data_IF_615526040460
#
_entry.id   IF_615526040460
#
_cell.length_a   1.000
_cell.length_b   1.000
_cell.length_c   1.000
_cell.angle_alpha   90.00
_cell.angle_beta   90.00
_cell.angle_gamma   90.00
#
_symmetry.space_group_name_H-M   'P 1'
#
loop_
_entity.id
_entity.type
_entity.pdbx_description
1 polymer ?
#
# COMPACT_ATOMS: atom_id res chain seq x y z
N UNK A 1 4.14 18.10 16.75
CA UNK A 1 3.01 17.40 16.51
C UNK A 1 3.22 16.46 14.86
N UNK A 2 3.65 15.32 15.01
CA UNK A 2 3.76 14.29 13.52
C UNK A 2 2.55 14.56 12.79
N UNK A 3 3.00 15.42 11.44
CA UNK A 3 1.53 15.28 10.19
C UNK A 3 1.83 13.48 10.17
N UNK A 4 0.46 12.62 10.14
CA UNK A 4 0.57 11.76 9.22
C UNK A 4 0.33 11.62 8.13
N UNK A 5 0.98 11.35 6.98
CA UNK A 5 0.69 11.19 5.63
C UNK A 5 0.01 9.94 4.66
N UNK A 6 0.60 8.89 5.86
CA UNK A 6 0.99 7.44 4.95
C UNK A 6 0.46 6.60 6.42
N UNK A 7 -1.01 5.72 6.36
CA UNK A 7 -1.62 5.26 7.36
C UNK A 7 -2.27 3.58 6.39
N UNK A 8 -1.64 2.83 7.05
CA UNK A 8 -2.22 1.45 6.58
C UNK A 8 -2.76 0.36 7.82
N UNK A 9 -3.94 -0.44 7.91
CA UNK A 9 -4.21 -1.16 8.46
C UNK A 9 -5.00 -1.96 8.34
N UNK A 10 -4.48 -3.16 7.98
CA UNK A 10 -4.43 -4.61 7.20
C UNK A 10 -5.03 -5.88 7.98
N UNK A 11 -5.42 -6.52 7.68
CA UNK A 11 -5.98 -7.92 8.37
C UNK A 11 -5.81 -9.01 6.98
N UNK A 12 -5.23 -9.88 7.42
CA UNK A 12 -5.13 -11.31 6.59
C UNK A 12 -4.61 -12.14 6.47
N UNK A 13 -4.39 -13.19 5.99
CA UNK A 13 -3.44 -14.57 6.15
C UNK A 13 -1.95 -14.25 5.23
N UNK A 14 -1.00 -15.14 5.95
CA UNK A 14 0.26 -15.05 5.43
C UNK A 14 0.24 -16.13 4.70
N UNK A 15 0.55 -15.67 3.21
CA UNK A 15 0.24 -16.64 1.93
C UNK A 15 1.70 -17.74 1.67
N UNK A 16 2.78 -17.12 2.29
CA UNK A 16 4.04 -17.97 1.81
C UNK A 16 5.09 -17.42 3.15
N UNK A 17 5.76 -18.42 3.42
CA UNK A 17 6.87 -18.28 4.25
C UNK A 17 7.97 -16.67 4.06
N UNK A 18 7.98 -16.39 5.04
CA UNK A 18 9.02 -14.63 4.44
C UNK A 18 10.37 -15.35 4.05
N UNK A 19 10.97 -14.42 3.43
CA UNK A 19 12.09 -14.84 3.04
C UNK A 19 12.58 -13.76 2.79
N UNK A 20 14.28 -13.38 3.52
CA UNK A 20 14.85 -12.54 3.38
C UNK A 20 15.23 -11.19 2.05
N UNK A 21 15.19 -10.23 1.69
CA UNK A 21 14.77 -9.10 1.19
C UNK A 21 15.54 -8.59 1.22
N UNK A 22 16.54 -7.43 2.19
CA UNK A 22 17.56 -6.52 2.14
C UNK A 22 17.98 -6.32 3.57
N UNK A 23 18.78 -5.46 3.89
CA UNK A 23 19.42 -5.30 5.22
C UNK A 23 19.73 -3.84 5.05
N UNK A 24 19.18 -2.99 6.09
CA UNK A 24 19.68 -1.43 6.19
C UNK A 24 20.16 -1.22 7.64
N UNK A 25 21.35 -0.76 7.57
CA UNK A 25 21.97 -0.37 8.86
C UNK A 25 21.96 -1.86 10.16
N UNK A 26 21.83 -2.93 9.74
CA UNK A 26 22.11 -4.53 10.10
C UNK A 26 20.89 -4.54 10.87
N UNK A 27 19.95 -4.13 10.13
CA UNK A 27 18.08 -4.34 11.00
C UNK A 27 17.86 -5.15 9.46
N UNK A 28 17.55 -6.54 9.61
CA UNK A 28 16.61 -7.10 8.54
C UNK A 28 15.55 -7.29 8.17
N UNK A 29 15.47 -6.98 6.73
CA UNK A 29 13.73 -7.32 6.58
C UNK A 29 13.32 -8.15 5.28
N UNK A 30 12.08 -8.73 5.79
CA UNK A 30 11.96 -10.11 5.00
C UNK A 30 10.53 -9.47 4.04
N UNK A 31 10.05 -10.14 3.04
CA UNK A 31 8.80 -10.11 1.99
C UNK A 31 8.36 -11.58 2.64
N UNK A 32 7.10 -11.14 2.40
CA UNK A 32 6.05 -12.07 1.83
C UNK A 32 4.48 -11.37 1.35
N UNK A 33 3.53 -12.81 1.09
CA UNK A 33 2.49 -11.83 0.77
C UNK A 33 1.17 -12.01 1.55
N UNK A 34 0.61 -11.32 1.26
CA UNK A 34 -0.54 -10.85 2.78
C UNK A 34 -2.00 -11.20 2.26
N UNK A 35 -3.00 -12.56 2.01
CA UNK A 35 -4.09 -12.45 1.35
C UNK A 35 -4.98 -11.84 2.34
N UNK A 36 -5.81 -10.50 1.94
CA UNK A 36 -6.64 -9.46 2.16
C UNK A 36 -7.90 -9.69 1.51
N UNK A 37 -9.29 -10.18 2.42
CA UNK A 37 -10.53 -10.18 1.72
C UNK A 37 -11.20 -9.02 1.71
N UNK A 38 -11.62 -8.77 0.53
CA UNK A 38 -12.12 -8.15 -0.04
C UNK A 38 -13.97 -7.97 0.82
N UNK A 39 -14.68 -7.25 0.98
CA UNK A 39 -15.95 -7.33 1.47
C UNK A 39 -17.13 -8.06 0.15
N UNK A 40 -16.59 -7.78 -0.64
CA UNK A 40 -17.26 -8.74 -1.50
C UNK A 40 -17.06 -10.14 -1.94
N UNK A 41 -16.43 -10.93 -0.66
CA UNK A 41 -15.74 -12.36 -0.60
C UNK A 41 -14.18 -13.01 -1.37
N UNK A 42 -13.97 -11.84 -2.75
CA UNK A 42 -12.63 -11.93 -3.15
C UNK A 42 -11.38 -11.53 -2.23
N UNK A 43 -10.72 -12.37 -2.84
CA UNK A 43 -9.23 -12.13 -1.99
C UNK A 43 -7.83 -10.61 -2.91
N UNK A 44 -7.17 -9.99 -2.07
CA UNK A 44 -5.76 -9.13 -2.59
C UNK A 44 -4.96 -9.65 -2.06
N UNK A 45 -3.99 -9.86 -3.23
CA UNK A 45 -2.42 -10.56 -2.53
C UNK A 45 -1.88 -9.47 -2.51
N UNK A 46 -1.47 -8.97 -1.33
CA UNK A 46 -0.64 -7.63 -1.32
C UNK A 46 0.75 -8.19 -0.82
N UNK A 47 2.02 -7.44 -1.35
CA UNK A 47 2.72 -7.46 -1.12
C UNK A 47 3.09 -7.06 0.30
N UNK A 48 4.05 -7.72 1.11
CA UNK A 48 4.31 -6.93 2.25
C UNK A 48 5.76 -7.40 2.64
N UNK A 49 6.54 -5.90 3.53
CA UNK A 49 7.87 -6.15 3.84
C UNK A 49 7.36 -5.86 5.39
N UNK A 50 8.56 -6.44 5.99
CA UNK A 50 8.51 -6.32 7.29
C UNK A 50 9.60 -6.51 8.14
N UNK A 51 10.45 -6.35 9.44
CA UNK A 51 11.66 -6.33 9.67
C UNK A 51 11.47 -7.26 10.57
N UNK A 52 12.52 -7.89 11.07
CA UNK A 52 12.69 -9.10 11.72
C UNK A 52 12.43 -9.06 12.96
N UNK A 53 12.91 -8.32 13.88
CA UNK A 53 12.61 -7.11 14.84
C UNK A 53 11.21 -7.49 15.40
N UNK A 54 10.05 -7.57 14.55
CA UNK A 54 8.75 -7.77 14.27
C UNK A 54 8.01 -9.10 14.65
N UNK A 55 8.70 -9.52 13.73
CA UNK A 55 8.36 -11.11 13.49
C UNK A 55 9.15 -11.74 14.80
N UNK A 56 7.60 -12.59 15.21
CA UNK A 56 7.54 -13.75 16.01
C UNK A 56 7.55 -15.35 15.75
N UNK A 57 7.69 -16.24 16.62
CA UNK A 57 7.48 -17.74 15.93
C UNK A 57 6.24 -18.30 15.49
N UNK A 58 5.56 -17.34 15.71
CA UNK A 58 3.86 -17.55 15.26
C UNK A 58 3.96 -16.63 13.44
N UNK A 59 4.89 -15.78 12.82
CA UNK A 59 4.64 -15.15 12.14
C UNK A 59 5.27 -16.08 10.68
N UNK A 60 4.30 -16.95 10.09
CA UNK A 60 4.79 -17.82 9.41
C UNK A 60 3.53 -18.00 8.51
N UNK A 61 3.63 -18.39 7.34
CA UNK A 61 2.27 -19.06 6.51
C UNK A 61 1.02 -20.02 6.47
N UNK A 62 0.27 -19.29 6.85
CA UNK A 62 -1.11 -19.53 7.33
C UNK A 62 -1.29 -18.97 8.09
N UNK A 63 -0.71 -18.19 9.12
CA UNK A 63 -1.03 -17.31 10.29
C UNK A 63 -2.30 -15.93 9.92
N UNK A 64 -3.10 -15.90 10.32
CA UNK A 64 -3.79 -14.33 10.75
C UNK A 64 -2.95 -13.37 11.39
N UNK A 65 -2.76 -12.24 10.61
CA UNK A 65 -2.14 -10.80 11.46
C UNK A 65 -2.73 -9.87 10.87
N UNK A 66 -2.86 -8.62 12.16
CA UNK A 66 -3.25 -7.45 11.93
C UNK A 66 -2.37 -6.73 11.58
N UNK A 67 -2.01 -5.76 10.88
CA UNK A 67 -0.74 -5.20 10.41
C UNK A 67 -0.96 -3.60 10.36
N UNK A 68 -0.44 -2.80 11.14
CA UNK A 68 -0.45 -1.61 10.75
C UNK A 68 1.24 -0.61 10.46
N UNK A 69 0.82 -0.14 9.75
CA UNK A 69 2.29 0.47 8.56
C UNK A 69 1.76 1.50 7.67
N UNK A 70 2.81 1.59 6.46
CA UNK A 70 2.40 2.12 5.65
C UNK A 70 2.23 1.67 4.02
N UNK A 71 1.68 2.33 3.14
CA UNK A 71 2.19 1.78 1.41
C UNK A 71 3.52 2.50 1.04
N UNK A 72 4.36 1.81 0.24
CA UNK A 72 5.67 2.38 -0.05
C UNK A 72 5.78 1.56 -1.03
N UNK A 73 6.72 2.48 -2.09
CA UNK A 73 7.06 2.24 -3.67
C UNK A 73 8.45 2.29 -3.82
N UNK A 74 9.03 1.70 -4.77
CA UNK A 74 10.06 1.37 -4.90
C UNK A 74 9.92 0.74 -6.61
N UNK A 75 11.48 1.48 -6.96
CA UNK A 75 11.53 1.06 -8.43
C UNK A 75 12.33 -0.42 -8.39
N UNK A 76 12.01 -1.28 -9.56
CA UNK A 76 12.77 -2.18 -9.85
C UNK A 76 13.31 -2.62 -11.58
N UNK A 77 14.86 -2.73 -11.33
CA UNK A 77 14.72 -2.99 -12.58
C UNK A 77 14.75 -4.51 -13.67
N UNK A 78 13.32 -4.62 -14.40
CA UNK A 78 13.01 -5.59 -14.86
C UNK A 78 12.89 -5.96 -16.31
N UNK A 79 14.04 -6.86 -16.84
CA UNK A 79 14.32 -7.02 -18.48
C UNK A 79 14.97 -5.64 -18.96
N UNK A 80 15.58 -4.90 -18.08
CA UNK A 80 16.06 -3.74 -18.59
C UNK A 80 15.00 -2.70 -18.74
N UNK A 81 13.67 -3.14 -18.57
CA UNK A 81 12.45 -1.58 -17.88
C UNK A 81 12.77 -1.13 -16.78
N UNK A 82 12.95 -0.15 -16.00
CA UNK A 82 12.46 0.36 -14.65
C UNK A 82 10.89 -0.36 -14.36
N UNK A 83 10.53 -0.38 -13.06
CA UNK A 83 9.21 -0.71 -12.93
C UNK A 83 8.93 -0.22 -11.60
N UNK A 84 7.80 0.58 -11.22
CA UNK A 84 7.62 0.95 -10.37
C UNK A 84 6.44 0.04 -9.39
N UNK A 85 6.69 -1.07 -8.17
CA UNK A 85 5.97 -1.86 -7.16
C UNK A 85 5.93 -1.24 -5.78
N UNK A 86 4.65 -1.71 -5.42
CA UNK A 86 4.12 -0.88 -4.36
C UNK A 86 4.48 -2.16 -3.07
N UNK A 87 4.65 -2.17 -1.90
CA UNK A 87 4.58 -2.93 -0.74
C UNK A 87 3.53 -2.20 0.48
N UNK A 88 3.08 -3.10 1.64
CA UNK A 88 2.66 -3.01 3.16
C UNK A 88 3.87 -2.93 3.41
N UNK A 89 4.36 -1.78 4.08
CA UNK A 89 5.31 -1.72 5.05
C UNK A 89 5.10 -2.04 6.54
N UNK A 90 5.34 -2.78 7.15
CA UNK A 90 5.02 -2.91 8.48
C UNK A 90 5.27 -2.69 9.68
N UNK A 91 5.02 -1.72 10.09
CA UNK A 91 5.64 -0.93 11.24
C UNK A 91 4.92 -1.35 12.66
N UNK A 92 3.83 -2.45 12.95
CA UNK A 92 3.16 -3.18 13.35
C UNK A 92 2.67 -4.41 13.55
N UNK A 93 2.65 -4.98 14.08
CA UNK A 93 1.96 -6.60 13.90
C UNK A 93 1.59 -7.56 14.98
N UNK A 94 0.42 -7.71 15.40
CA UNK A 94 -0.43 -8.67 16.09
C UNK A 94 -0.85 -9.93 15.78
N UNK A 95 -0.29 -10.97 16.01
CA UNK A 95 -1.72 -12.34 15.76
C UNK A 95 -3.04 -12.29 15.94
N UNK A 96 -4.05 -12.28 15.09
CA UNK A 96 -5.37 -12.46 15.54
C UNK A 96 -6.20 -13.58 15.36
N UNK A 97 -6.91 -13.73 15.91
CA UNK A 97 -8.02 -14.94 15.83
C UNK A 97 -8.91 -15.26 15.58
N UNK A 98 -9.41 -14.44 14.29
CA UNK A 98 -10.52 -13.43 13.81
C UNK A 98 -10.63 -12.85 13.04
N UNK A 99 -10.99 -12.95 11.95
CA UNK A 99 -10.72 -11.94 11.10
C UNK A 99 -11.77 -10.79 11.02
N UNK A 100 -10.75 -9.89 11.80
CA UNK A 100 -10.70 -8.34 12.05
C UNK A 100 -10.98 -7.82 10.46
N UNK A 101 -11.47 -6.46 9.97
CA UNK A 101 -11.85 -6.21 8.82
C UNK A 101 -11.47 -4.63 9.14
N UNK A 102 -10.52 -4.02 9.44
CA UNK A 102 -10.10 -2.67 8.93
C UNK A 102 -9.60 -2.12 7.90
N UNK A 103 -9.05 -3.05 6.90
CA UNK A 103 -8.53 -2.71 5.62
C UNK A 103 -8.77 -1.31 5.30
N UNK A 104 -7.95 -0.21 5.59
CA UNK A 104 -8.64 0.67 5.35
C UNK A 104 -6.71 1.69 5.02
N UNK A 105 -6.73 2.78 4.13
CA UNK A 105 -5.75 3.59 3.96
C UNK A 105 -6.00 4.71 4.29
N UNK A 106 -4.94 5.68 4.38
CA UNK A 106 -4.78 6.82 4.64
C UNK A 106 -3.63 7.66 3.62
N UNK A 107 -3.94 8.38 2.87
CA UNK A 107 -2.68 8.74 2.08
C UNK A 107 -3.27 10.61 2.04
N UNK A 108 -1.73 11.44 2.28
CA UNK A 108 -1.63 12.70 1.90
C UNK A 108 -0.33 13.29 1.56
N UNK A 109 -0.84 13.64 0.07
CA UNK A 109 0.67 13.32 -0.72
C UNK A 109 0.02 15.10 -1.90
N UNK A 110 1.01 15.13 -3.07
CA UNK A 110 0.82 15.75 -3.97
C UNK A 110 0.18 15.14 -5.10
N UNK A 111 -0.64 15.51 -6.41
CA UNK A 111 -0.16 14.71 -8.07
C UNK A 111 0.93 15.34 -8.46
N UNK A 112 1.63 14.02 -9.14
CA UNK A 112 2.68 14.47 -9.96
C UNK A 112 2.77 14.29 -11.12
N UNK A 113 1.37 13.59 -11.74
CA UNK A 113 0.90 13.89 -12.74
C UNK A 113 -0.73 14.08 -12.87
N UNK A 114 -1.14 14.79 -14.36
CA UNK A 114 -2.50 15.04 -14.68
C UNK A 114 -2.89 13.94 -14.46
N UNK A 115 -4.50 14.01 -13.75
CA UNK A 115 -5.41 12.84 -13.80
C UNK A 115 -5.55 12.35 -14.98
N UNK A 116 -5.99 10.89 -15.22
CA UNK A 116 -6.08 10.64 -16.23
C UNK A 116 -7.86 10.01 -16.24
N UNK A 117 -8.78 10.51 -17.05
CA UNK A 117 -10.22 10.50 -16.65
C UNK A 117 -10.84 9.08 -17.73
N UNK A 118 -11.10 8.12 -17.40
CA UNK A 118 -11.70 7.68 -18.47
C UNK A 118 -12.80 6.40 -18.21
N UNK A 119 -13.52 6.31 -18.92
CA UNK A 119 -15.11 5.60 -18.87
C UNK A 119 -14.47 3.86 -18.51
N UNK A 120 -14.91 2.74 -17.95
CA UNK A 120 -14.49 1.37 -18.50
C UNK A 120 -15.65 0.98 -19.69
N UNK A 121 -15.80 -0.15 -20.27
CA UNK A 121 -16.23 -1.33 -21.35
C UNK A 121 -17.88 -1.11 -20.63
N UNK A 122 -18.08 -0.85 -19.11
CA UNK A 122 -19.08 -1.69 -18.58
C UNK A 122 -19.94 0.29 -18.09
N UNK A 123 -19.00 1.21 -18.85
CA UNK A 123 -19.82 2.82 -18.56
C UNK A 123 -19.46 3.47 -16.95
N UNK A 124 -18.98 3.13 -16.17
CA UNK A 124 -18.06 3.30 -14.97
C UNK A 124 -17.18 4.42 -15.21
N UNK A 125 -17.03 5.34 -14.81
CA UNK A 125 -16.32 6.80 -14.67
C UNK A 125 -15.08 6.43 -13.28
N UNK A 126 -13.81 6.43 -14.26
CA UNK A 126 -12.49 6.43 -13.15
C UNK A 126 -11.54 7.19 -13.26
N UNK A 127 -10.71 7.56 -12.89
CA UNK A 127 -9.56 8.51 -12.64
C UNK A 127 -8.52 7.97 -12.36
N UNK A 128 -7.67 7.86 -13.14
CA UNK A 128 -6.42 7.26 -12.54
C UNK A 128 -5.41 8.91 -12.37
N UNK A 129 -4.77 8.58 -10.44
CA UNK A 129 -4.30 9.12 -9.61
C UNK A 129 -2.34 8.80 -9.82
N UNK A 130 -1.72 9.32 -9.99
CA UNK A 130 -0.55 9.30 -8.82
C UNK A 130 0.18 10.35 -8.10
N UNK A 131 -0.20 9.65 -7.10
CA UNK A 131 0.26 10.82 -5.39
C UNK A 131 1.71 10.70 -5.08
N UNK A 132 2.47 11.47 -4.85
CA UNK A 132 3.34 11.70 -4.25
C UNK A 132 3.41 12.05 -2.82
N UNK A 133 3.62 11.23 -2.15
CA UNK A 133 3.63 11.14 -0.52
C UNK A 133 4.83 10.83 0.43
N UNK A 134 5.20 12.00 1.31
CA UNK A 134 6.69 12.26 1.54
C UNK A 134 6.82 11.72 2.76
N UNK A 135 8.11 10.75 2.78
CA UNK A 135 8.57 10.37 4.18
C UNK A 135 9.61 11.27 5.02
N UNK A 136 9.48 11.13 5.95
CA UNK A 136 10.22 11.79 7.27
C UNK A 136 11.63 11.81 6.41
N UNK A 137 12.16 11.93 5.49
CA UNK A 137 13.74 11.89 5.53
C UNK A 137 13.97 12.14 3.99
N UNK A 138 13.19 12.99 3.19
CA UNK A 138 13.34 13.45 2.38
C UNK A 138 13.00 12.58 0.78
N UNK A 139 12.69 11.46 1.14
CA UNK A 139 12.12 10.56 -0.11
C UNK A 139 10.72 10.42 -0.16
N UNK A 140 10.69 10.15 -1.05
CA UNK A 140 8.62 10.25 -1.41
C UNK A 140 8.52 8.95 -2.16
N UNK A 141 6.68 8.28 -1.56
CA UNK A 141 6.34 7.26 -1.88
C UNK A 141 5.32 7.70 -3.36
N UNK A 142 5.72 6.99 -4.58
CA UNK A 142 4.97 6.96 -5.48
C UNK A 142 3.67 6.28 -5.35
N UNK A 143 2.54 6.58 -5.54
CA UNK A 143 1.46 5.47 -5.26
C UNK A 143 0.16 5.98 -5.92
N UNK A 144 0.20 5.17 -7.17
CA UNK A 144 -1.12 5.04 -8.55
C UNK A 144 -1.98 4.40 -7.57
N UNK A 145 -3.67 5.58 -7.72
CA UNK A 145 -4.75 5.68 -6.98
C UNK A 145 -5.99 5.25 -8.33
N UNK A 146 -6.65 4.99 -8.08
CA UNK A 146 -7.68 5.13 -8.38
C UNK A 146 -9.03 5.76 -8.07
N UNK A 147 -9.47 6.65 -8.62
CA UNK A 147 -11.10 7.26 -8.19
C UNK A 147 -12.22 6.49 -9.16
N UNK A 148 -13.20 6.30 -8.63
CA UNK A 148 -14.92 6.19 -8.85
C UNK A 148 -15.89 7.15 -9.10
N UNK A 149 -16.59 7.21 -9.99
CA UNK A 149 -17.59 7.72 -9.98
C UNK A 149 -17.57 9.30 -9.94
N UNK A 150 -18.30 9.79 -8.66
CA UNK A 150 -18.32 11.43 -8.72
C UNK A 150 -17.23 11.58 -7.96
N UNK A 151 -16.07 10.87 -7.39
CA UNK A 151 -15.09 11.12 -7.04
C UNK A 151 -13.75 11.57 -8.16
N UNK A 152 -14.20 10.26 -8.85
CA UNK A 152 -13.19 10.61 -10.60
C UNK A 152 -13.33 11.90 -11.14
N UNK A 153 -14.75 12.44 -11.13
CA UNK A 153 -15.39 13.50 -11.68
C UNK A 153 -14.87 14.88 -11.05
N UNK A 154 -14.69 15.01 -10.09
CA UNK A 154 -13.84 16.01 -8.87
C UNK A 154 -12.14 15.78 -9.07
N UNK A 155 -11.64 14.62 -9.02
CA UNK A 155 -10.27 14.28 -8.93
C UNK A 155 -10.17 14.42 -10.54
N UNK A 156 -10.65 14.64 -12.21
CA UNK A 156 -10.26 15.16 -12.90
C UNK A 156 -10.23 16.24 -13.17
N UNK A 157 -10.63 17.39 -12.70
CA UNK A 157 -10.35 18.63 -12.18
C UNK A 157 -9.26 18.92 -11.39
N UNK A 158 -8.88 18.03 -10.93
CA UNK A 158 -7.34 18.48 -10.13
C UNK A 158 -6.13 19.09 -10.92
N UNK A 159 -5.49 19.51 -10.39
CA UNK A 159 -3.81 20.09 -11.19
C UNK A 159 -2.65 19.25 -10.50
N UNK A 160 -1.65 19.68 -11.59
CA UNK A 160 -0.52 18.56 -10.70
C UNK A 160 -0.06 19.92 -9.53
N UNK A 161 1.06 19.19 -8.64
CA UNK A 161 0.61 20.03 -7.40
C UNK A 161 0.11 20.20 -6.13
N UNK A 162 -1.50 19.72 -6.81
CA UNK A 162 -2.78 19.77 -6.04
C UNK A 162 -2.38 18.86 -4.90
N UNK A 163 -2.79 19.20 -3.79
CA UNK A 163 -2.36 18.34 -2.35
C UNK A 163 -3.98 17.68 -2.02
N UNK A 164 -3.72 16.03 -1.61
CA UNK A 164 -4.82 15.46 -1.98
C UNK A 164 -4.77 14.73 -0.54
N UNK A 165 -5.44 14.76 -0.15
CA UNK A 165 -6.32 13.51 1.41
C UNK A 165 -7.37 12.65 0.52
N UNK A 166 -6.52 11.65 1.03
CA UNK A 166 -8.24 9.90 0.23
C UNK A 166 -7.74 8.93 1.34
N UNK A 167 -8.72 8.81 1.92
CA UNK A 167 -8.84 7.48 2.21
C UNK A 167 -10.18 6.59 1.69
#
# INVERSE_FOLDING_TARGET
MEITTNQLSLTGVIMENPQFDHEVFGEAFFRTVLSVPRLSGAFDLLPLTISERLMGEDFQQGATVAIGGQLRSYNKVMGGAGRLLLTAFAQHLRPVDEEENPNTVFLSGALCKPPSFRTTPFGREIADLMLAVNRSYGKSDYIPCIAWGRTARFASGLNVGDHVQLQ
#
